data_IF_505506173458
#
_entry.id   IF_505506173458
#
_cell.length_a   1.000
_cell.length_b   1.000
_cell.length_c   1.000
_cell.angle_alpha   90.00
_cell.angle_beta   90.00
_cell.angle_gamma   90.00
#
_symmetry.space_group_name_H-M   'P 1'
#
loop_
_entity.id
_entity.type
_entity.pdbx_description
1 polymer ?
#
# COMPACT_ATOMS: atom_id res chain seq x y z
N UNK A 1 -9.08 -5.38 -11.81
CA UNK A 1 -10.19 -5.67 -11.19
C UNK A 1 -9.86 -6.94 -10.63
N UNK A 2 -8.94 -6.12 -8.89
CA UNK A 2 -8.47 -7.33 -8.10
C UNK A 2 -9.57 -7.50 -6.73
N UNK A 3 -9.60 -8.93 -6.09
CA UNK A 3 -10.32 -8.96 -5.32
C UNK A 3 -10.28 -8.56 -4.24
N UNK A 4 -8.81 -8.34 -3.70
CA UNK A 4 -8.33 -8.02 -2.77
C UNK A 4 -8.44 -7.05 -2.78
N UNK A 5 -7.92 -5.68 -3.51
CA UNK A 5 -7.88 -4.04 -3.85
C UNK A 5 -9.57 -3.68 -2.96
N UNK A 6 -10.85 -4.79 -3.40
CA UNK A 6 -11.89 -4.00 -3.48
C UNK A 6 -12.12 -4.37 -2.04
N UNK A 7 -11.84 -5.55 -1.65
CA UNK A 7 -11.82 -5.82 0.16
C UNK A 7 -11.05 -4.54 0.72
N UNK A 8 -10.18 -4.40 0.55
CA UNK A 8 -9.36 -3.27 0.87
C UNK A 8 -10.43 -1.81 1.18
N UNK A 9 -10.81 -1.57 0.22
CA UNK A 9 -11.81 -0.08 0.17
C UNK A 9 -13.22 -0.32 1.05
N UNK A 10 -13.54 -1.61 0.85
CA UNK A 10 -15.13 -1.81 1.63
C UNK A 10 -14.34 -2.02 3.04
N UNK A 11 -13.41 -2.34 3.47
CA UNK A 11 -13.27 -1.68 5.24
C UNK A 11 -12.51 -1.20 5.22
N UNK A 12 -12.30 0.47 4.52
CA UNK A 12 -12.09 1.15 4.98
C UNK A 12 -13.22 2.20 4.83
N UNK A 13 -14.33 1.80 4.09
CA UNK A 13 -15.48 2.48 4.23
C UNK A 13 -16.26 2.12 5.51
N UNK A 14 -16.23 1.00 6.43
CA UNK A 14 -16.83 0.10 7.76
C UNK A 14 -16.18 1.27 8.56
N UNK A 15 -14.96 1.23 8.62
CA UNK A 15 -14.15 2.25 10.02
C UNK A 15 -14.39 3.82 9.09
N UNK A 16 -15.31 4.49 8.39
CA UNK A 16 -15.66 5.20 8.21
C UNK A 16 -14.68 6.16 7.48
N UNK A 17 -13.84 5.95 6.67
CA UNK A 17 -12.76 6.69 6.02
C UNK A 17 -12.74 6.48 4.68
N UNK A 18 -13.34 7.70 3.95
CA UNK A 18 -13.71 7.83 2.77
C UNK A 18 -12.33 7.04 1.76
N UNK A 19 -13.00 6.05 0.73
CA UNK A 19 -11.58 5.48 0.16
C UNK A 19 -12.29 5.87 -1.57
N UNK A 20 -11.13 5.78 -2.43
CA UNK A 20 -11.27 5.77 -3.42
C UNK A 20 -10.49 4.91 -3.89
N UNK A 21 -10.81 3.66 -5.06
CA UNK A 21 -10.41 2.69 -5.80
C UNK A 21 -10.18 3.33 -6.84
N UNK A 22 -8.82 3.18 -7.52
CA UNK A 22 -8.17 3.80 -8.96
C UNK A 22 -7.42 1.85 -9.07
N UNK A 23 -7.38 1.89 -10.62
CA UNK A 23 -6.38 1.42 -11.28
C UNK A 23 -5.10 2.11 -11.79
N UNK A 24 -4.81 3.05 -11.81
CA UNK A 24 -3.64 3.57 -11.59
C UNK A 24 -3.43 5.29 -11.17
N UNK A 25 -2.65 6.14 -11.73
CA UNK A 25 -2.53 7.51 -11.34
C UNK A 25 -3.33 8.55 -12.49
N UNK A 26 -3.82 7.81 -13.68
CA UNK A 26 -4.73 8.73 -14.49
C UNK A 26 -6.11 8.65 -13.80
N UNK A 27 -6.29 7.49 -13.23
CA UNK A 27 -7.89 7.93 -12.60
C UNK A 27 -7.98 9.03 -11.14
N UNK A 28 -7.03 9.62 -11.53
CA UNK A 28 -6.74 10.75 -10.37
C UNK A 28 -6.87 12.00 -11.20
N UNK A 29 -8.08 12.73 -11.33
CA UNK A 29 -8.49 13.63 -12.87
C UNK A 29 -9.14 14.85 -11.51
N UNK A 30 -9.96 14.18 -10.73
CA UNK A 30 -10.42 15.50 -9.88
C UNK A 30 -9.78 16.21 -8.51
N UNK A 31 -9.52 16.86 -8.18
CA UNK A 31 -8.98 17.51 -6.90
C UNK A 31 -10.24 17.72 -6.07
N UNK A 32 -10.95 17.92 -5.98
CA UNK A 32 -12.66 17.98 -5.48
C UNK A 32 -12.70 16.80 -4.62
N UNK A 33 -12.16 15.43 -5.20
CA UNK A 33 -11.78 14.54 -4.34
C UNK A 33 -11.28 14.17 -2.99
N UNK A 34 -10.41 15.32 -2.30
CA UNK A 34 -9.91 15.30 -1.05
C UNK A 34 -10.05 16.20 -1.11
N UNK A 35 -11.35 17.45 -1.17
CA UNK A 35 -11.68 18.49 -0.44
C UNK A 35 -11.78 18.19 1.60
N UNK A 36 -11.52 18.74 2.11
CA UNK A 36 -11.25 18.64 3.59
C UNK A 36 -10.38 17.69 4.13
N UNK A 37 -10.02 17.02 3.14
CA UNK A 37 -9.19 16.05 3.80
C UNK A 37 -7.22 17.06 4.33
N UNK A 38 -7.60 16.36 5.30
CA UNK A 38 -6.21 17.03 6.08
C UNK A 38 -4.99 15.88 5.72
N UNK A 39 -5.15 14.91 5.56
CA UNK A 39 -4.21 13.97 5.46
C UNK A 39 -4.74 13.00 4.27
N UNK A 40 -4.37 12.05 3.64
CA UNK A 40 -4.79 11.22 2.23
C UNK A 40 -3.46 9.81 2.61
N UNK A 41 -4.33 8.47 2.82
CA UNK A 41 -3.30 7.86 2.84
C UNK A 41 -3.24 6.62 1.58
N UNK A 42 -2.60 6.39 1.06
CA UNK A 42 -2.15 5.47 0.03
C UNK A 42 -1.79 4.06 -0.27
N UNK A 43 -2.31 3.40 -0.54
CA UNK A 43 -2.44 1.96 -0.05
C UNK A 43 -2.39 0.96 -1.91
N UNK A 44 -1.88 -0.24 -1.54
CA UNK A 44 -2.13 -1.46 -2.79
C UNK A 44 -2.65 -2.63 -1.99
N UNK A 45 -3.27 -3.40 -3.46
CA UNK A 45 -3.36 -4.82 -3.45
C UNK A 45 -2.43 -5.60 -3.33
N UNK A 46 -1.86 -6.67 -3.01
CA UNK A 46 -0.76 -7.30 -2.90
C UNK A 46 -0.18 -7.55 -4.58
N UNK A 47 -0.46 -7.25 -5.56
CA UNK A 47 -0.26 -7.29 -7.44
C UNK A 47 0.08 -5.71 -7.25
N UNK A 48 0.05 -4.85 -6.73
CA UNK A 48 -0.07 -3.76 -6.99
C UNK A 48 1.84 -2.90 -6.77
N UNK A 49 2.78 -2.85 -7.90
CA UNK A 49 3.90 -2.63 -7.58
C UNK A 49 4.27 -1.42 -6.40
N UNK A 50 5.18 -1.33 -5.69
CA UNK A 50 5.12 -0.27 -4.63
C UNK A 50 5.79 0.81 -5.61
N UNK A 51 6.22 0.80 -6.75
CA UNK A 51 6.58 2.27 -7.16
C UNK A 51 5.42 2.92 -8.14
N UNK A 52 4.29 2.12 -8.18
CA UNK A 52 2.94 2.27 -8.68
C UNK A 52 1.97 3.50 -7.24
N UNK A 53 2.45 3.11 -6.12
CA UNK A 53 1.89 4.22 -4.75
C UNK A 53 2.45 5.06 -4.76
N UNK A 54 4.33 5.21 -4.89
CA UNK A 54 5.10 6.01 -5.24
C UNK A 54 4.80 7.35 -6.47
N UNK A 55 4.33 6.71 -7.37
CA UNK A 55 3.61 7.47 -8.77
C UNK A 55 2.08 8.37 -8.19
N UNK A 56 1.30 7.49 -7.75
CA UNK A 56 -0.36 7.62 -6.89
C UNK A 56 0.09 8.96 -5.81
N UNK A 57 0.73 8.67 -4.91
CA UNK A 57 1.26 9.81 -3.58
C UNK A 57 1.68 10.93 -4.52
N UNK A 58 2.76 10.77 -5.07
CA UNK A 58 3.26 12.32 -5.74
C UNK A 58 2.00 12.54 -6.75
N UNK A 59 1.32 11.80 -6.98
CA UNK A 59 0.12 12.54 -7.92
C UNK A 59 -1.04 13.36 -6.99
N UNK A 60 -1.39 12.50 -5.77
CA UNK A 60 -1.82 13.60 -5.02
C UNK A 60 -1.06 14.89 -4.03
N UNK A 61 -0.46 14.52 -4.20
CA UNK A 61 0.70 16.15 -3.23
C UNK A 61 0.33 17.22 -4.88
N UNK A 62 0.44 16.58 -5.62
CA UNK A 62 0.30 17.64 -6.96
C UNK A 62 -1.35 18.25 -6.57
N UNK A 63 -2.10 17.44 -6.57
CA UNK A 63 -3.59 17.65 -7.03
C UNK A 63 -4.05 18.62 -5.60
N UNK A 64 -3.44 18.16 -4.19
CA UNK A 64 -4.44 18.15 -3.47
C UNK A 64 -3.63 18.70 -2.26
N UNK A 65 -2.27 18.89 -2.59
CA UNK A 65 -0.86 19.09 -1.51
C UNK A 65 -0.90 20.64 -0.97
N UNK A 66 -0.57 21.03 0.30
CA UNK A 66 -0.47 22.42 0.60
C UNK A 66 0.78 22.57 -0.85
N UNK A 67 1.06 24.36 -0.83
CA UNK A 67 1.58 24.80 -1.63
C UNK A 67 3.18 24.28 -1.57
N UNK A 68 3.70 23.88 0.12
CA UNK A 68 4.70 23.45 0.04
C UNK A 68 4.76 22.28 -0.28
N UNK A 69 4.12 21.59 -0.23
CA UNK A 69 4.18 19.58 -0.84
C UNK A 69 3.71 19.62 -1.83
N UNK A 70 3.37 20.18 -2.55
CA UNK A 70 2.97 20.27 -3.97
C UNK A 70 4.70 20.47 -4.40
N UNK A 71 5.51 22.05 -4.18
CA UNK A 71 6.55 22.09 -4.94
C UNK A 71 7.40 20.95 -4.05
N UNK A 72 7.36 20.26 -3.25
CA UNK A 72 8.06 19.18 -2.85
C UNK A 72 8.07 17.55 -3.03
N UNK A 73 6.60 17.38 -4.29
CA UNK A 73 6.37 16.29 -3.82
C UNK A 73 6.63 15.41 -4.75
N UNK A 74 7.93 14.92 -5.58
CA UNK A 74 8.93 13.92 -5.37
C UNK A 74 9.36 13.22 -4.88
N UNK A 75 10.23 14.34 -3.68
CA UNK A 75 10.69 14.68 -2.81
C UNK A 75 10.07 13.51 -1.82
N UNK A 76 8.77 14.04 -1.32
CA UNK A 76 7.96 13.67 -0.16
C UNK A 76 7.55 11.88 -0.84
N UNK A 77 7.08 12.13 -1.76
CA UNK A 77 6.75 10.76 -2.05
C UNK A 77 7.23 9.53 -2.38
N UNK A 78 8.81 9.73 -2.61
CA UNK A 78 10.28 9.32 -2.31
C UNK A 78 10.91 8.31 -0.91
N UNK A 79 10.06 9.70 -0.28
CA UNK A 79 10.43 9.46 1.40
C UNK A 79 9.55 8.53 1.77
N UNK A 80 8.12 8.53 1.51
CA UNK A 80 6.98 7.79 1.89
C UNK A 80 7.10 6.20 1.01
N UNK A 81 7.72 6.28 0.23
CA UNK A 81 8.25 5.17 -0.33
C UNK A 81 9.29 3.78 0.35
N UNK A 82 10.43 4.73 0.78
CA UNK A 82 11.61 4.18 1.37
C UNK A 82 10.59 3.52 2.75
N UNK A 83 10.08 4.72 3.59
CA UNK A 83 9.25 4.38 4.68
C UNK A 83 7.91 3.01 4.37
N UNK A 84 7.81 2.48 3.69
CA UNK A 84 6.59 1.73 2.83
C UNK A 84 7.13 0.29 2.64
N UNK A 85 8.31 0.91 2.22
CA UNK A 85 9.53 -0.35 1.40
C UNK A 85 9.83 -1.55 3.06
N UNK A 86 10.18 -0.74 4.28
CA UNK A 86 10.06 -1.61 4.98
C UNK A 86 9.56 -2.65 5.25
N UNK A 87 10.10 -4.11 5.45
CA UNK A 87 9.73 -5.14 5.58
C UNK A 87 8.42 -5.71 6.47
N UNK A 88 7.23 -6.01 5.98
CA UNK A 88 5.94 -6.10 7.17
C UNK A 88 6.62 -7.42 7.39
N UNK A 89 6.78 -7.62 9.15
CA UNK A 89 7.33 -8.87 9.72
C UNK A 89 6.23 -10.13 9.16
N UNK A 90 6.64 -11.06 8.39
CA UNK A 90 5.68 -11.99 7.95
C UNK A 90 5.61 -12.62 9.16
N UNK A 91 4.16 -12.97 9.39
CA UNK A 91 3.13 -13.21 10.34
C UNK A 91 3.10 -14.76 9.34
N UNK A 92 2.45 -15.94 9.87
CA UNK A 92 2.61 -17.17 9.64
C UNK A 92 1.51 -17.77 10.40
N UNK A 93 0.22 -18.25 10.41
CA UNK A 93 -0.27 -19.69 10.92
C UNK A 93 0.59 -20.71 10.44
N UNK A 94 1.28 -21.02 10.02
CA UNK A 94 1.64 -22.47 9.57
C UNK A 94 3.03 -22.72 10.44
N UNK A 95 2.83 -24.14 11.63
CA UNK A 95 4.01 -24.23 12.11
C UNK A 95 5.44 -24.34 11.57
N UNK A 96 6.32 -23.57 11.78
CA UNK A 96 7.36 -23.90 11.18
C UNK A 96 8.01 -25.54 11.27
N UNK A 97 8.38 -25.57 9.49
CA UNK A 97 8.46 -26.98 9.47
C UNK A 97 10.21 -27.72 10.23
N UNK A 98 9.47 -28.06 11.26
CA UNK A 98 10.83 -28.67 12.02
C UNK A 98 11.69 -29.52 11.04
N UNK A 99 12.80 -29.35 10.85
CA UNK A 99 14.33 -29.60 9.94
C UNK A 99 14.35 -30.92 9.84
N UNK A 100 14.76 -31.63 8.75
CA UNK A 100 14.71 -33.09 8.11
C UNK A 100 15.22 -33.98 9.19
N UNK A 101 14.44 -34.97 10.18
CA UNK A 101 14.56 -36.31 10.75
C UNK A 101 15.27 -37.04 10.19
N UNK A 102 16.61 -37.08 10.51
CA UNK A 102 17.44 -37.92 10.20
C UNK A 102 17.14 -39.38 10.71
N UNK A 103 16.19 -39.97 9.69
CA UNK A 103 16.37 -41.76 9.79
C UNK A 103 17.16 -42.52 10.68
N UNK A 104 16.91 -42.84 11.78
CA UNK A 104 18.28 -43.54 12.13
C UNK A 104 18.49 -45.32 11.25
N UNK A 105 19.08 -45.53 10.52
CA UNK A 105 19.47 -46.73 9.84
C UNK A 105 19.27 -47.65 10.95
N UNK A 106 18.31 -49.03 10.90
CA UNK A 106 18.07 -49.88 11.70
C UNK A 106 19.12 -51.06 11.28
N UNK A 107 20.05 -51.42 12.55
CA UNK A 107 21.24 -52.42 12.36
C UNK A 107 20.42 -54.06 11.88
N UNK A 108 21.19 -54.70 11.27
CA UNK A 108 20.69 -55.98 11.38
C UNK A 108 22.47 -56.72 11.08
#
# INVERSE_FOLDING_TARGET
SSANTKELTRLCGIVGTPAMQIEGVRDLEDPAAFDGAEVVGVTGGTSTPIEDLRDVARRVLELAGTPGARKDADRLALAALAEAATPAGRTTSLPTAAGPRTAAAGGV
#
